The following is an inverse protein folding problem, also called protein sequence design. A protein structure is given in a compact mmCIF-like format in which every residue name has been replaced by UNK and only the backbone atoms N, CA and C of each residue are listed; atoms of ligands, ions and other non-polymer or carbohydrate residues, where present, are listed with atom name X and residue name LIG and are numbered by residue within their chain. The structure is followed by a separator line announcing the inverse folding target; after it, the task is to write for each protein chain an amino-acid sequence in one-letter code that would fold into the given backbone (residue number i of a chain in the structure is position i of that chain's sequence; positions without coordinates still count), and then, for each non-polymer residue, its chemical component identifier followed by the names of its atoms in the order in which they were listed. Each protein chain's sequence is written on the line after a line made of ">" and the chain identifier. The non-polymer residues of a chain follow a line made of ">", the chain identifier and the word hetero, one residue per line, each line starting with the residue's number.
data_IF_218270447926
#
_entry.id   IF_218270447926
#
_cell.length_a   1.000
_cell.length_b   1.000
_cell.length_c   1.000
_cell.angle_alpha   90.00
_cell.angle_beta   90.00
_cell.angle_gamma   90.00
#
_symmetry.space_group_name_H-M   'P 1'
#
loop_
_entity.id
_entity.type
_entity.pdbx_description
1 polymer ?
#
# COMPACT_ATOMS: atom_id res chain seq x y z
N UNK A 1 -11.41 10.76 -1.92
CA UNK A 1 -10.19 9.73 -1.50
C UNK A 1 -10.32 8.94 -0.20
N UNK A 2 -10.73 7.21 -0.70
CA UNK A 2 -10.73 6.31 0.46
C UNK A 2 -9.59 5.74 1.03
N UNK A 3 -9.11 6.35 2.13
CA UNK A 3 -7.88 5.29 2.67
C UNK A 3 -8.42 3.73 2.96
N UNK A 4 -7.05 2.92 2.37
CA UNK A 4 -7.16 1.63 2.25
C UNK A 4 -5.66 1.30 3.23
N UNK A 5 -6.75 0.82 4.11
CA UNK A 5 -5.70 0.20 5.38
C UNK A 5 -5.16 -1.03 5.10
N UNK A 6 -3.44 -1.01 5.19
CA UNK A 6 -2.79 -2.08 4.40
C UNK A 6 -3.08 -3.37 5.18
N UNK A 7 -2.91 -3.53 6.56
CA UNK A 7 -2.94 -4.83 7.16
C UNK A 7 -4.05 -5.60 6.98
N UNK A 8 -5.41 -4.54 6.85
CA UNK A 8 -6.59 -4.88 6.74
C UNK A 8 -7.12 -5.72 5.15
N UNK A 9 -6.62 -4.68 4.33
CA UNK A 9 -6.93 -5.19 2.85
C UNK A 9 -5.70 -6.33 2.85
N UNK A 10 -4.79 -6.85 3.45
CA UNK A 10 -3.82 -7.96 2.83
C UNK A 10 -4.77 -9.41 3.53
N UNK A 11 -4.89 -8.68 4.75
CA UNK A 11 -5.91 -9.62 5.95
C UNK A 11 -6.94 -10.21 4.99
N UNK A 12 -8.01 -9.67 4.55
CA UNK A 12 -9.34 -9.90 3.58
C UNK A 12 -9.12 -10.30 2.73
N UNK A 13 -8.16 -10.39 1.72
CA UNK A 13 -7.84 -10.48 0.55
C UNK A 13 -6.76 -11.93 0.46
N UNK A 14 -6.57 -12.52 1.76
CA UNK A 14 -5.78 -13.71 2.21
C UNK A 14 -4.22 -13.96 1.21
N UNK A 15 -3.71 -12.39 1.40
CA UNK A 15 -2.46 -12.27 0.62
C UNK A 15 -1.52 -12.93 1.33
N UNK A 16 -0.69 -13.57 0.62
CA UNK A 16 0.35 -14.61 1.31
C UNK A 16 1.21 -14.10 1.41
N UNK A 17 2.51 -14.09 2.70
CA UNK A 17 3.61 -13.36 3.01
C UNK A 17 4.89 -13.33 1.76
N UNK A 18 4.93 -13.93 0.64
CA UNK A 18 6.00 -13.06 -0.18
C UNK A 18 4.88 -12.13 -1.13
N UNK A 19 3.66 -12.13 -1.22
CA UNK A 19 3.43 -11.06 -2.06
C UNK A 19 3.13 -9.67 -1.13
N UNK A 20 2.75 -9.68 0.50
CA UNK A 20 2.81 -8.79 1.03
C UNK A 20 4.15 -7.92 1.13
N UNK A 21 5.51 -8.67 1.02
CA UNK A 21 6.86 -7.81 1.32
C UNK A 21 7.17 -7.32 -0.27
N UNK A 22 6.43 -8.26 -1.40
CA UNK A 22 6.62 -7.46 -2.53
C UNK A 22 6.06 -6.26 -2.78
N UNK A 23 4.99 -5.99 -2.50
CA UNK A 23 4.40 -4.92 -2.58
C UNK A 23 4.72 -3.74 -1.62
N UNK A 24 5.21 -4.62 -0.27
CA UNK A 24 5.77 -3.28 0.80
C UNK A 24 6.93 -2.79 -0.02
N UNK A 25 8.11 -3.66 -0.73
CA UNK A 25 9.14 -3.10 -1.11
C UNK A 25 8.99 -1.91 -2.60
N UNK A 26 7.91 -2.57 -3.41
CA UNK A 26 7.38 -1.56 -4.68
C UNK A 26 6.89 -0.20 -3.91
N UNK A 27 6.50 -0.09 -2.62
CA UNK A 27 5.83 1.09 -1.85
C UNK A 27 7.20 1.60 -1.54
N UNK A 28 8.32 0.99 -0.90
CA UNK A 28 9.42 1.74 -0.20
C UNK A 28 10.00 2.60 -1.65
N UNK A 29 10.59 1.78 -2.54
CA UNK A 29 10.95 2.02 -3.62
C UNK A 29 10.48 3.20 -4.49
N UNK A 30 9.15 3.54 -4.49
CA UNK A 30 8.19 4.32 -5.17
C UNK A 30 8.94 5.61 -5.22
N UNK A 31 8.83 6.17 -6.11
CA UNK A 31 9.19 7.54 -6.84
C UNK A 31 8.15 8.98 -5.77
N UNK A 32 9.22 9.70 -5.28
CA UNK A 32 8.00 10.89 -4.83
C UNK A 32 6.39 11.07 -5.40
N UNK A 33 6.66 11.75 -6.79
CA UNK A 33 5.29 11.76 -7.34
C UNK A 33 4.09 10.81 -6.69
N UNK A 34 4.87 9.03 -7.01
CA UNK A 34 3.59 8.29 -6.73
C UNK A 34 3.23 7.65 -5.73
N UNK A 35 4.22 8.34 -4.20
CA UNK A 35 3.87 8.12 -3.00
C UNK A 35 3.16 9.38 -2.64
N UNK A 36 3.42 10.62 -3.10
CA UNK A 36 2.45 11.33 -3.00
C UNK A 36 0.84 11.80 -3.67
N UNK A 37 1.02 10.72 -4.98
CA UNK A 37 -0.45 10.83 -5.79
C UNK A 37 -1.12 9.68 -5.34
N UNK A 38 -0.68 8.90 -4.12
CA UNK A 38 -1.25 7.62 -3.24
C UNK A 38 -1.21 7.98 -2.03
N UNK A 39 -0.76 8.76 -1.51
CA UNK A 39 -0.38 9.42 -0.18
C UNK A 39 -0.06 8.28 1.19
N UNK A 40 1.09 7.40 0.28
CA UNK A 40 2.12 5.97 0.56
C UNK A 40 2.35 6.60 2.22
N UNK A 41 1.67 5.66 3.30
CA UNK A 41 2.16 5.78 4.40
C UNK A 41 3.19 5.04 4.87
N UNK A 42 4.25 4.98 6.13
CA UNK A 42 4.94 4.16 6.28
C UNK A 42 4.66 2.72 6.98
N UNK A 43 3.12 2.78 7.31
CA UNK A 43 2.64 1.24 7.35
C UNK A 43 2.13 0.56 6.34
N UNK A 44 1.86 1.00 5.15
CA UNK A 44 2.04 0.64 3.55
C UNK A 44 0.68 1.00 3.13
N UNK A 45 -0.16 1.71 4.00
CA UNK A 45 -1.27 2.32 3.62
C UNK A 45 -1.62 3.60 2.21
N UNK A 46 -2.60 3.48 1.71
CA UNK A 46 -2.59 4.54 0.81
C UNK A 46 -3.96 5.15 0.91
N UNK A 47 -4.25 5.99 -0.12
CA UNK A 47 -5.60 6.35 -0.72
C UNK A 47 -5.98 6.30 -1.99
N UNK A 48 -6.96 5.69 -2.06
CA UNK A 48 -7.71 5.15 -3.82
C UNK A 48 -8.09 6.89 -4.33
N UNK A 49 -8.63 6.73 -5.28
CA UNK A 49 -8.67 7.91 -5.81
C UNK A 49 -10.51 6.89 -6.82
N UNK A 50 -11.38 7.53 -5.74
CA UNK A 50 -13.06 6.82 -6.29
C UNK A 50 -13.36 7.93 -7.12
#
# INVERSE_FOLDING_TARGET
>A
RLRMEFASWVARARTPTERIDAIRSLQRAAPEIVAARFALEDDGSFLLDT
#
